data_IF_054540236475
#
_entry.id   IF_054540236475
#
_cell.length_a   1.000
_cell.length_b   1.000
_cell.length_c   1.000
_cell.angle_alpha   90.00
_cell.angle_beta   90.00
_cell.angle_gamma   90.00
#
_symmetry.space_group_name_H-M   'P 1'
#
loop_
_entity.id
_entity.type
_entity.pdbx_description
1 polymer ?
#
# COMPACT_ATOMS: atom_id res chain seq x y z
N UNK A 1 22.15 -4.27 -27.08
CA UNK A 1 22.94 -4.61 -25.73
C UNK A 1 23.79 -4.05 -26.07
N UNK A 2 24.69 -3.33 -25.08
CA UNK A 2 26.00 -2.49 -25.14
C UNK A 2 27.38 -3.53 -25.33
N UNK A 3 27.98 -3.73 -25.98
CA UNK A 3 29.16 -4.15 -26.12
C UNK A 3 30.05 -4.11 -24.57
N UNK A 4 30.78 -5.27 -23.98
CA UNK A 4 31.55 -4.90 -23.00
C UNK A 4 32.93 -5.54 -23.42
N UNK A 5 34.03 -5.00 -23.64
CA UNK A 5 35.59 -5.00 -23.62
C UNK A 5 36.40 -5.57 -22.11
N UNK A 6 37.03 -6.36 -22.72
CA UNK A 6 37.86 -6.95 -21.26
C UNK A 6 39.69 -6.49 -21.40
N UNK A 7 40.31 -5.66 -20.60
CA UNK A 7 41.43 -4.99 -20.97
C UNK A 7 42.13 -4.61 -19.90
N UNK A 8 43.48 -5.74 -20.01
CA UNK A 8 44.74 -6.07 -19.03
C UNK A 8 45.22 -4.72 -18.35
N UNK A 9 45.25 -4.79 -17.46
CA UNK A 9 46.39 -3.11 -16.58
C UNK A 9 47.55 -3.94 -16.09
N UNK A 10 48.46 -2.51 -16.19
CA UNK A 10 49.95 -3.01 -16.20
C UNK A 10 50.33 -3.87 -14.86
N UNK A 11 49.50 -4.63 -14.42
CA UNK A 11 49.86 -5.54 -13.05
C UNK A 11 49.10 -6.72 -13.49
N UNK A 12 49.01 -6.90 -14.41
CA UNK A 12 48.25 -8.13 -15.26
C UNK A 12 46.43 -8.93 -14.98
N UNK A 13 46.14 -7.61 -14.22
CA UNK A 13 44.43 -7.81 -13.66
C UNK A 13 43.59 -7.14 -14.85
N UNK A 14 42.80 -7.79 -15.29
CA UNK A 14 41.90 -7.61 -16.39
C UNK A 14 40.83 -7.20 -15.91
N UNK A 15 40.34 -6.24 -16.16
CA UNK A 15 39.13 -5.36 -15.97
C UNK A 15 37.71 -4.97 -17.15
N UNK A 16 36.66 -4.88 -16.79
CA UNK A 16 35.16 -4.86 -18.01
C UNK A 16 35.28 -3.53 -18.24
N UNK A 17 35.54 -2.92 -19.33
CA UNK A 17 35.60 -1.28 -19.64
C UNK A 17 34.46 -1.45 -20.51
N UNK A 18 33.75 -0.05 -20.12
CA UNK A 18 32.62 0.16 -21.13
C UNK A 18 32.53 1.55 -21.75
N UNK A 19 32.65 1.77 -22.99
CA UNK A 19 32.82 2.35 -24.14
C UNK A 19 32.41 3.87 -23.59
N UNK A 20 32.08 4.36 -23.12
CA UNK A 20 31.24 6.27 -23.74
C UNK A 20 31.78 7.01 -24.21
N UNK A 21 31.01 7.60 -25.19
CA UNK A 21 31.81 8.24 -25.99
C UNK A 21 31.00 9.95 -25.21
N UNK A 22 32.20 11.00 -25.19
CA UNK A 22 31.80 11.93 -24.30
C UNK A 22 31.51 13.21 -24.84
N UNK A 23 30.60 13.64 -24.22
CA UNK A 23 30.15 14.94 -24.59
C UNK A 23 29.67 15.97 -23.57
N UNK A 24 30.18 16.88 -23.26
CA UNK A 24 30.06 18.10 -22.11
C UNK A 24 28.80 18.97 -22.38
N UNK A 25 28.41 18.77 -21.06
CA UNK A 25 27.44 20.00 -20.64
C UNK A 25 27.24 20.16 -19.40
N UNK A 26 27.37 21.85 -18.98
CA UNK A 26 27.68 22.35 -17.61
C UNK A 26 25.89 21.98 -16.69
N UNK A 27 25.95 22.48 -15.82
CA UNK A 27 24.69 22.16 -14.71
C UNK A 27 24.41 21.66 -13.43
N UNK A 28 24.83 22.35 -12.48
CA UNK A 28 25.18 22.24 -11.32
C UNK A 28 23.47 21.60 -10.87
N UNK A 29 23.48 21.25 -10.07
CA UNK A 29 22.07 20.65 -9.25
C UNK A 29 22.29 19.02 -8.61
N UNK A 30 22.74 19.26 -7.40
CA UNK A 30 22.41 18.27 -6.67
C UNK A 30 21.59 17.60 -6.37
N UNK A 31 21.99 16.18 -6.10
CA UNK A 31 21.32 15.03 -5.94
C UNK A 31 20.39 15.26 -4.81
N UNK A 32 19.32 15.11 -5.11
CA UNK A 32 18.14 15.14 -4.36
C UNK A 32 17.90 13.84 -3.89
N UNK A 33 18.31 13.79 -2.52
CA UNK A 33 18.13 12.63 -1.70
C UNK A 33 16.75 12.76 -1.66
N UNK A 34 16.05 11.83 -1.94
CA UNK A 34 14.32 11.60 -1.58
C UNK A 34 13.80 11.31 -0.29
N UNK A 35 14.17 12.54 0.49
CA UNK A 35 13.88 12.38 2.05
C UNK A 35 12.56 12.97 2.44
N UNK A 36 12.49 11.73 3.35
CA UNK A 36 11.04 11.38 3.72
C UNK A 36 10.80 12.92 4.67
N UNK A 37 9.97 13.75 3.50
CA UNK A 37 9.61 14.74 4.09
C UNK A 37 7.96 14.65 5.22
N UNK A 38 8.09 13.85 5.77
CA UNK A 38 7.10 13.92 6.81
C UNK A 38 6.47 15.50 7.52
N UNK A 39 5.79 15.92 7.95
CA UNK A 39 5.54 16.82 8.10
C UNK A 39 6.50 17.67 8.82
N UNK A 40 6.99 19.14 8.68
CA UNK A 40 7.68 20.17 9.52
C UNK A 40 7.44 20.47 10.49
N UNK A 41 6.83 19.65 11.01
CA UNK A 41 6.47 19.86 12.55
C UNK A 41 6.43 17.98 13.25
N UNK A 42 6.87 17.28 13.74
CA UNK A 42 7.49 16.26 14.62
C UNK A 42 6.94 17.11 15.91
N UNK A 43 5.94 18.05 16.32
CA UNK A 43 5.70 18.75 17.68
C UNK A 43 4.60 17.42 17.81
N UNK A 44 5.52 16.08 18.54
CA UNK A 44 4.44 15.29 18.86
C UNK A 44 3.67 14.41 18.61
N UNK A 45 3.53 13.79 18.08
CA UNK A 45 2.91 12.78 17.15
C UNK A 45 2.20 12.08 17.93
N UNK A 46 2.50 11.77 19.53
CA UNK A 46 2.01 11.24 20.83
C UNK A 46 1.09 12.29 21.57
N UNK A 47 1.10 13.12 21.19
CA UNK A 47 0.09 14.80 21.81
C UNK A 47 -1.50 14.52 20.98
N UNK A 48 -1.42 14.06 19.59
CA UNK A 48 -2.34 14.11 18.65
C UNK A 48 -3.42 12.99 19.34
N UNK A 49 -4.45 13.77 19.58
CA UNK A 49 -5.87 13.23 20.22
C UNK A 49 -6.89 12.62 19.08
N UNK A 50 -8.09 11.83 19.34
CA UNK A 50 -8.98 11.62 18.13
C UNK A 50 -10.01 12.94 17.30
N UNK A 51 -9.90 14.15 18.15
CA UNK A 51 -10.33 15.55 17.62
C UNK A 51 -9.40 16.21 16.74
N UNK A 52 -8.28 16.02 16.53
CA UNK A 52 -7.00 16.06 15.97
C UNK A 52 -7.11 15.59 14.60
N UNK A 53 -7.80 14.24 14.56
CA UNK A 53 -8.15 13.51 13.14
C UNK A 53 -8.92 14.06 12.40
N UNK A 54 -8.78 14.53 11.23
CA UNK A 54 -9.72 14.84 10.51
C UNK A 54 -10.53 13.73 9.79
N UNK A 55 -11.99 14.70 9.96
CA UNK A 55 -13.10 13.49 8.89
C UNK A 55 -12.92 13.72 7.34
N UNK A 56 -13.42 12.57 6.68
CA UNK A 56 -13.20 12.65 5.96
C UNK A 56 -14.24 13.17 4.84
N UNK A 57 -15.44 13.96 5.49
CA UNK A 57 -16.36 14.88 5.10
C UNK A 57 -15.27 16.52 4.90
N UNK A 58 -14.44 16.78 6.25
CA UNK A 58 -13.64 17.84 5.92
C UNK A 58 -13.06 17.73 4.80
N UNK A 59 -12.41 16.51 4.30
CA UNK A 59 -11.78 16.95 2.91
C UNK A 59 -10.45 16.73 3.23
N UNK A 60 -9.60 16.70 4.73
CA UNK A 60 -8.43 16.39 4.66
C UNK A 60 -7.85 15.15 5.29
N UNK A 61 -8.66 14.37 5.46
CA UNK A 61 -8.47 12.79 5.87
C UNK A 61 -6.78 12.47 5.33
N UNK A 62 -7.71 12.11 3.67
CA UNK A 62 -6.53 11.88 3.04
C UNK A 62 -5.20 12.62 2.84
N UNK A 63 -5.05 13.44 2.71
CA UNK A 63 -4.02 14.90 3.27
C UNK A 63 -3.04 14.39 4.84
N UNK A 64 -3.98 14.33 5.37
CA UNK A 64 -3.27 13.60 6.86
C UNK A 64 -2.82 12.40 6.97
N UNK A 65 -3.41 11.31 6.35
CA UNK A 65 -3.05 10.12 6.32
C UNK A 65 -1.85 9.97 5.58
N UNK A 66 -2.08 10.46 4.29
CA UNK A 66 -0.85 10.36 3.24
C UNK A 66 0.23 10.93 3.62
N UNK A 67 0.52 12.26 4.93
CA UNK A 67 1.23 12.97 5.42
C UNK A 67 2.17 12.37 6.49
N UNK A 68 1.58 11.22 7.04
CA UNK A 68 2.20 10.68 8.27
C UNK A 68 2.91 9.47 7.49
N UNK A 69 4.26 9.32 8.12
CA UNK A 69 5.19 8.13 8.42
C UNK A 69 4.77 6.59 8.36
N UNK A 70 5.32 5.90 8.21
CA UNK A 70 4.69 4.51 8.73
C UNK A 70 5.26 4.69 10.14
N UNK A 71 6.09 5.03 10.77
CA UNK A 71 6.51 4.53 12.58
C UNK A 71 5.51 5.75 12.83
N UNK A 72 5.04 6.53 12.49
CA UNK A 72 4.31 7.94 13.03
C UNK A 72 2.69 7.43 12.77
N UNK A 73 2.28 6.42 12.15
CA UNK A 73 1.00 5.77 11.77
C UNK A 73 1.15 4.67 12.74
N UNK A 74 2.08 3.93 13.25
CA UNK A 74 2.37 2.88 14.32
C UNK A 74 1.88 3.51 15.24
N UNK A 75 2.99 4.53 15.59
CA UNK A 75 2.59 5.26 17.37
C UNK A 75 1.08 5.81 17.25
N UNK A 76 0.43 6.24 16.33
CA UNK A 76 -0.64 6.51 16.43
C UNK A 76 -1.90 5.92 16.61
N UNK A 77 -1.22 4.72 16.00
CA UNK A 77 -2.20 2.76 16.14
C UNK A 77 -2.49 2.56 17.32
N UNK A 78 -1.52 2.62 18.44
CA UNK A 78 -1.42 2.38 19.98
C UNK A 78 -2.72 2.51 20.18
N UNK A 79 -2.67 3.56 20.22
CA UNK A 79 -4.34 4.18 20.89
C UNK A 79 -5.27 3.78 19.95
N UNK A 80 -6.43 3.15 20.83
CA UNK A 80 -7.34 2.37 20.30
C UNK A 80 -8.70 3.40 19.80
N UNK A 81 -8.44 4.51 20.35
CA UNK A 81 -10.19 5.62 20.11
C UNK A 81 -9.91 6.11 18.64
N UNK A 82 -7.88 6.17 18.71
CA UNK A 82 -7.24 6.60 16.86
C UNK A 82 -7.34 6.30 16.30
N UNK A 83 -6.83 5.02 16.64
CA UNK A 83 -7.48 3.79 15.61
C UNK A 83 -8.66 3.56 14.70
N UNK A 84 -9.48 3.74 15.97
CA UNK A 84 -10.90 3.52 15.43
C UNK A 84 -11.58 4.45 14.65
N UNK A 85 -10.79 5.78 14.97
CA UNK A 85 -11.12 6.98 14.33
C UNK A 85 -10.68 7.15 12.94
N UNK A 86 -9.13 6.40 13.04
CA UNK A 86 -8.50 6.75 11.03
C UNK A 86 -9.56 5.26 10.32
N UNK A 87 -9.62 4.29 11.08
CA UNK A 87 -10.26 2.97 10.57
C UNK A 87 -11.93 3.62 9.66
N UNK A 88 -12.82 4.57 10.51
CA UNK A 88 -13.48 4.95 10.29
C UNK A 88 -13.49 5.81 8.87
N UNK A 89 -12.51 6.40 9.25
CA UNK A 89 -12.04 7.26 8.10
C UNK A 89 -12.06 7.00 7.05
N UNK A 90 -11.29 5.92 6.81
CA UNK A 90 -11.11 4.87 5.74
C UNK A 90 -12.12 4.52 4.50
N UNK A 91 -12.67 4.07 5.76
CA UNK A 91 -14.18 3.08 5.42
C UNK A 91 -14.77 4.75 4.46
N UNK A 92 -15.12 5.31 4.90
CA UNK A 92 -15.49 6.44 4.61
C UNK A 92 -15.87 6.53 2.69
N UNK A 93 -16.95 6.80 2.04
CA UNK A 93 -18.56 6.22 2.19
C UNK A 93 -18.67 4.75 3.02
N UNK A 94 -19.72 4.33 3.71
CA UNK A 94 -19.70 2.95 4.09
C UNK A 94 -20.42 2.08 2.84
N UNK A 95 -20.48 0.80 2.75
CA UNK A 95 -21.31 0.48 1.66
C UNK A 95 -20.00 -0.24 1.05
N UNK A 96 -19.07 -0.33 1.17
CA UNK A 96 -17.80 -0.95 0.21
C UNK A 96 -17.10 -1.63 1.03
N UNK A 97 -16.69 -2.35 0.15
CA UNK A 97 -15.78 -3.69 1.20
C UNK A 97 -14.61 -3.40 0.83
N UNK A 98 -13.44 -3.35 1.58
CA UNK A 98 -12.32 -3.00 1.61
C UNK A 98 -11.00 -4.11 1.30
N UNK A 99 -10.52 -4.20 0.23
CA UNK A 99 -10.13 -5.56 -0.25
C UNK A 99 -8.35 -4.76 0.30
N UNK A 100 -8.39 -3.96 0.58
CA UNK A 100 -6.76 -3.22 1.52
C UNK A 100 -7.30 -3.19 2.83
N UNK A 101 -8.10 -3.89 3.83
CA UNK A 101 -8.77 -3.83 4.82
C UNK A 101 -8.06 -2.59 5.84
N UNK A 102 -9.03 -1.92 6.18
CA UNK A 102 -8.25 -0.90 7.07
C UNK A 102 -7.83 -1.23 8.46
N UNK A 103 -8.15 -2.51 8.62
CA UNK A 103 -7.59 -3.12 10.22
C UNK A 103 -6.00 -3.31 10.01
N UNK A 104 -5.68 -3.27 9.40
CA UNK A 104 -4.00 -3.31 8.71
C UNK A 104 -3.29 -2.21 7.90
N UNK A 105 -4.22 -0.95 8.20
CA UNK A 105 -3.65 0.28 7.33
C UNK A 105 -1.93 0.45 7.54
N UNK A 106 -1.65 0.26 8.57
CA UNK A 106 0.53 0.23 8.89
C UNK A 106 0.59 -0.89 8.24
N UNK A 107 0.43 -1.81 7.58
CA UNK A 107 1.05 -2.62 6.81
C UNK A 107 1.17 -2.24 5.59
N UNK A 108 -0.36 -1.33 5.14
CA UNK A 108 -0.17 -0.95 3.95
C UNK A 108 0.28 0.28 3.60
N UNK A 109 0.78 1.07 4.56
CA UNK A 109 1.56 2.23 4.46
C UNK A 109 3.01 2.29 4.63
N UNK A 110 3.54 0.42 5.38
CA UNK A 110 4.41 -0.03 4.90
C UNK A 110 5.23 -0.26 3.19
N UNK A 111 3.76 -0.81 2.79
CA UNK A 111 3.92 -0.51 1.29
C UNK A 111 3.96 0.73 0.25
N UNK A 112 3.92 1.93 0.78
CA UNK A 112 3.54 3.24 0.58
C UNK A 112 2.09 3.18 -0.62
N UNK A 113 1.11 2.36 0.25
CA UNK A 113 -0.59 2.64 -0.40
C UNK A 113 -0.81 3.53 0.66
N UNK A 114 -1.23 4.65 -0.11
CA UNK A 114 -2.20 5.87 -0.21
C UNK A 114 -3.71 6.00 0.55
N UNK A 115 -4.23 6.73 1.38
CA UNK A 115 -5.68 6.63 1.41
C UNK A 115 -6.72 6.92 0.00
N UNK A 116 -5.97 7.44 -0.82
CA UNK A 116 -7.00 7.30 -2.18
C UNK A 116 -7.11 5.77 -2.79
N UNK A 117 -5.97 5.43 -2.63
CA UNK A 117 -5.76 3.71 -2.94
C UNK A 117 -6.75 2.61 -2.42
N UNK A 118 -6.72 3.14 -1.18
CA UNK A 118 -7.50 1.79 0.04
C UNK A 118 -8.93 2.12 -0.40
N UNK A 119 -9.27 3.59 -0.70
CA UNK A 119 -10.41 3.78 -1.15
C UNK A 119 -11.26 3.57 -2.33
N UNK A 120 -10.43 3.80 -3.34
CA UNK A 120 -10.57 2.98 -4.83
C UNK A 120 -10.37 1.91 -4.82
N UNK A 121 -9.79 1.11 -4.95
CA UNK A 121 -9.49 0.07 -4.84
C UNK A 121 -10.59 -0.94 -3.53
N UNK A 122 -12.11 -0.17 -3.45
CA UNK A 122 -13.09 -1.14 -3.01
C UNK A 122 -14.09 -1.45 -4.02
N UNK A 123 -15.18 -2.38 -3.28
CA UNK A 123 -16.12 -2.83 -4.15
C UNK A 123 -17.52 -2.59 -2.97
N UNK A 124 -18.55 -2.64 -3.60
CA UNK A 124 -19.96 -2.61 -3.68
C UNK A 124 -20.07 -3.38 -2.42
N UNK A 125 -20.50 -3.74 -1.58
CA UNK A 125 -20.73 -5.12 -0.56
C UNK A 125 -21.92 -6.00 -1.07
N UNK A 126 -22.71 -5.37 -1.97
CA UNK A 126 -23.93 -6.02 -2.67
C UNK A 126 -23.05 -6.49 -3.57
N UNK A 127 -21.93 -6.33 -4.01
CA UNK A 127 -21.57 -7.18 -5.00
C UNK A 127 -20.19 -8.31 -4.77
N UNK A 128 -19.59 -7.94 -3.35
CA UNK A 128 -19.28 -9.20 -3.14
C UNK A 128 -20.23 -10.42 -2.44
N UNK A 129 -19.63 -11.30 -3.41
CA UNK A 129 -20.26 -12.67 -3.46
C UNK A 129 -19.25 -13.77 -3.13
N UNK A 130 -19.17 -14.77 -2.18
CA UNK A 130 -18.27 -15.60 -2.13
C UNK A 130 -18.57 -16.81 -2.27
N UNK A 131 -17.66 -17.88 -2.91
CA UNK A 131 -18.13 -19.10 -2.84
C UNK A 131 -16.64 -20.25 -2.32
N UNK A 132 -17.36 -21.26 -2.04
CA UNK A 132 -16.63 -22.37 -1.57
C UNK A 132 -16.05 -21.95 0.38
N UNK A 133 -17.46 -21.86 1.16
CA UNK A 133 -18.49 -22.23 0.56
C UNK A 133 -19.74 -20.92 0.17
N UNK A 134 -20.57 -20.96 -0.21
CA UNK A 134 -21.03 -19.45 -0.97
C UNK A 134 -21.75 -19.02 -0.01
N UNK A 135 -21.82 -17.67 -0.19
CA UNK A 135 -21.86 -16.75 1.16
C UNK A 135 -21.93 -15.25 0.34
N UNK A 136 -21.91 -14.44 1.72
CA UNK A 136 -22.07 -12.65 0.78
C UNK A 136 -21.27 -11.84 2.20
N UNK A 137 -21.14 -10.53 1.76
CA UNK A 137 -20.38 -9.80 2.80
C UNK A 137 -21.34 -9.40 4.01
N UNK A 138 -20.71 -9.76 5.05
CA UNK A 138 -21.28 -9.49 6.28
C UNK A 138 -22.69 -10.68 6.55
N UNK A 139 -22.45 -12.01 6.05
CA UNK A 139 -23.52 -12.88 6.14
C UNK A 139 -22.63 -14.24 5.98
N UNK A 140 -23.12 -15.44 6.05
CA UNK A 140 -22.43 -16.69 6.21
C UNK A 140 -20.91 -16.49 4.85
N UNK A 141 -20.15 -17.34 5.97
CA UNK A 141 -18.85 -17.19 5.03
C UNK A 141 -17.99 -15.71 5.31
N UNK A 142 -18.68 -14.72 5.34
CA UNK A 142 -17.90 -13.75 5.49
C UNK A 142 -16.73 -14.06 6.49
N UNK A 143 -16.83 -14.22 7.88
CA UNK A 143 -15.88 -14.46 8.41
C UNK A 143 -14.49 -15.28 8.55
N UNK A 144 -15.07 -15.85 7.31
CA UNK A 144 -13.60 -16.85 6.77
C UNK A 144 -13.05 -16.44 5.66
N UNK A 145 -13.80 -15.79 4.82
CA UNK A 145 -13.34 -14.52 3.79
C UNK A 145 -12.13 -13.98 4.64
N UNK A 146 -12.68 -12.68 5.58
CA UNK A 146 -12.22 -11.96 6.34
C UNK A 146 -10.75 -12.76 6.55
N UNK A 147 -11.02 -13.78 7.28
CA UNK A 147 -9.69 -14.51 8.18
C UNK A 147 -8.62 -14.69 6.98
N UNK A 148 -8.87 -15.38 5.76
CA UNK A 148 -8.18 -15.50 4.93
C UNK A 148 -7.43 -13.86 4.30
N UNK A 149 -8.17 -13.75 3.99
CA UNK A 149 -7.43 -12.19 3.60
C UNK A 149 -6.85 -11.32 4.63
N UNK A 150 -6.83 -11.43 5.45
CA UNK A 150 -6.26 -10.80 6.93
C UNK A 150 -4.45 -12.08 6.58
N UNK A 151 -4.68 -13.52 6.54
CA UNK A 151 -3.87 -13.86 6.72
C UNK A 151 -3.01 -13.71 5.18
N UNK A 152 -3.53 -13.50 4.66
CA UNK A 152 -2.52 -13.04 3.06
C UNK A 152 -2.15 -11.87 3.32
N UNK A 153 -2.35 -10.65 3.82
CA UNK A 153 -1.93 -9.27 3.88
C UNK A 153 -0.74 -9.39 5.04
N UNK A 154 -1.45 -10.16 6.34
CA UNK A 154 -0.35 -10.59 7.15
C UNK A 154 1.31 -11.35 7.05
N UNK A 155 0.80 -12.24 5.93
CA UNK A 155 2.54 -13.34 5.47
C UNK A 155 2.69 -12.45 4.16
N UNK A 156 2.53 -11.80 3.79
CA UNK A 156 3.17 -11.15 2.13
C UNK A 156 4.42 -10.45 2.56
N UNK A 157 5.68 -10.53 1.92
CA UNK A 157 6.66 -9.95 2.36
C UNK A 157 6.63 -8.12 1.57
N UNK A 158 5.64 -8.43 0.27
CA UNK A 158 5.54 -7.33 -0.03
C UNK A 158 4.18 -7.05 -0.81
N UNK A 159 3.98 -5.68 -1.35
CA UNK A 159 2.27 -5.23 -2.14
C UNK A 159 2.36 -5.93 -3.05
N UNK A 160 3.21 -6.81 -4.10
CA UNK A 160 3.57 -7.75 -5.26
C UNK A 160 2.78 -8.91 -5.13
N UNK A 161 3.49 -9.22 -3.68
CA UNK A 161 3.18 -10.42 -3.20
C UNK A 161 1.35 -10.34 -2.69
N UNK A 162 0.86 -9.62 -2.19
CA UNK A 162 0.10 -9.61 -1.54
C UNK A 162 -1.10 -9.14 -2.46
N UNK A 163 -1.30 -8.71 -4.05
CA UNK A 163 -1.76 -8.60 -4.87
C UNK A 163 -1.46 -10.07 -5.20
N UNK A 164 -0.88 -10.63 -6.08
CA UNK A 164 -0.57 -11.88 -6.59
C UNK A 164 -1.48 -13.12 -5.49
N UNK A 165 -1.26 -12.87 -4.49
CA UNK A 165 -1.99 -13.95 -3.33
C UNK A 165 -3.15 -13.47 -3.38
N UNK A 166 -4.05 -12.23 -3.39
CA UNK A 166 -4.93 -12.26 -3.69
C UNK A 166 -5.98 -11.91 -4.78
N UNK A 167 -5.33 -12.33 -5.91
CA UNK A 167 -5.79 -12.74 -7.31
C UNK A 167 -6.24 -14.49 -7.16
N UNK A 168 -4.92 -14.97 -6.67
CA UNK A 168 -4.70 -16.44 -6.91
C UNK A 168 -6.32 -16.68 -6.03
N UNK A 169 -6.58 -16.06 -3.96
CA UNK A 169 -7.42 -16.25 -3.46
C UNK A 169 -8.95 -16.08 -4.09
N UNK A 170 -9.18 -14.91 -5.02
CA UNK A 170 -10.19 -14.40 -5.38
C UNK A 170 -11.04 -15.52 -6.71
N UNK A 171 -9.82 -15.77 -7.08
CA UNK A 171 -10.12 -16.91 -8.38
C UNK A 171 -10.93 -18.29 -7.49
N UNK A 172 -10.33 -18.54 -6.55
CA UNK A 172 -10.89 -19.54 -5.45
C UNK A 172 -12.13 -18.84 -4.86
N UNK A 173 -12.76 -17.71 -4.40
CA UNK A 173 -13.21 -17.21 -3.50
C UNK A 173 -14.80 -16.45 -3.72
N UNK A 174 -14.29 -15.75 -5.10
CA UNK A 174 -15.23 -14.72 -5.10
C UNK A 174 -15.74 -15.68 -6.67
N UNK A 175 -17.50 -15.60 -6.69
CA UNK A 175 -18.02 -15.39 -7.59
C UNK A 175 -17.23 -14.44 -8.66
N UNK A 176 -17.12 -14.67 -10.17
CA UNK A 176 -16.47 -14.24 -11.14
C UNK A 176 -14.95 -13.66 -11.22
N UNK A 177 -14.36 -14.46 -9.83
CA UNK A 177 -12.58 -14.89 -9.70
C UNK A 177 -12.14 -13.26 -9.52
N UNK A 178 -10.82 -13.25 -9.90
CA UNK A 178 -10.14 -11.84 -10.28
C UNK A 178 -10.71 -11.16 -10.96
N UNK A 179 -12.22 -11.16 -12.10
CA UNK A 179 -13.05 -10.52 -12.50
C UNK A 179 -13.48 -9.46 -11.49
N UNK A 180 -14.06 -9.90 -10.68
CA UNK A 180 -14.63 -9.17 -9.31
C UNK A 180 -14.01 -8.28 -8.41
N UNK A 181 -12.67 -8.34 -8.15
CA UNK A 181 -11.90 -7.73 -7.50
C UNK A 181 -11.42 -5.77 -9.15
N UNK A 182 -11.78 -4.87 -7.93
CA UNK A 182 -11.35 -3.74 -8.79
C UNK A 182 -10.49 -3.43 -9.41
N UNK A 183 -10.24 -2.75 -11.20
CA UNK A 183 -8.84 -3.00 -12.04
C UNK A 183 -8.08 -2.26 -11.72
N UNK A 184 -7.53 -1.91 -10.64
CA UNK A 184 -6.31 -1.44 -10.22
C UNK A 184 -5.68 -2.82 -9.38
N UNK A 185 -6.32 -3.95 -8.75
CA UNK A 185 -5.85 -4.83 -8.05
C UNK A 185 -6.16 -6.18 -9.14
N UNK A 186 -6.20 -5.76 -10.42
CA UNK A 186 -6.23 -7.26 -11.45
C UNK A 186 -4.81 -7.57 -11.65
N UNK A 187 -4.28 -8.76 -12.02
CA UNK A 187 -3.48 -9.21 -12.51
C UNK A 187 -3.56 -8.80 -14.08
N UNK A 188 -2.50 -8.76 -15.09
CA UNK A 188 -2.82 -8.53 -16.66
C UNK A 188 -2.30 -10.01 -16.82
#
# INVERSE_FOLDING_TARGET
MPEVGLVQDATGAYHLVRSDGGGRSSGSSSTKDSGDKGIDNAKDITKLTVDDIPTAKSGNFNKFFNSLTSSELDELWKDKKIRKKIERQLREPGGLHEWHLVSRAPQFKYWNIGAEEIKDLRTAISDVKFVNPNGVHGGLGSTKAHNELLAIIDTSSDYNTFVRRLNNWANYRLEGGVSSLPQGLRLK
#
